data_IF_981366615931
#
_entry.id   IF_981366615931
#
_cell.length_a   1.000
_cell.length_b   1.000
_cell.length_c   1.000
_cell.angle_alpha   90.00
_cell.angle_beta   90.00
_cell.angle_gamma   90.00
#
_symmetry.space_group_name_H-M   'P 1'
#
loop_
_entity.id
_entity.type
_entity.pdbx_description
1 polymer ?
#
# COMPACT_ATOMS: atom_id res chain seq x y z
N UNK A 1 0.34 16.37 -18.94
CA UNK A 1 -0.24 16.03 -18.12
C UNK A 1 0.31 14.46 -17.40
N UNK A 2 0.13 14.92 -16.06
CA UNK A 2 1.04 13.36 -15.59
C UNK A 2 -0.78 12.50 -15.37
N UNK A 3 -0.29 11.45 -16.01
CA UNK A 3 -1.71 10.57 -15.40
C UNK A 3 -0.88 10.02 -14.11
N UNK A 4 -2.69 9.74 -13.39
CA UNK A 4 -2.20 9.15 -12.37
C UNK A 4 -3.03 7.86 -11.68
N UNK A 5 -2.22 7.09 -11.35
CA UNK A 5 -2.56 5.53 -11.20
C UNK A 5 -3.30 5.83 -9.56
N UNK A 6 -4.44 5.04 -9.82
CA UNK A 6 -4.82 4.78 -8.68
C UNK A 6 -4.72 3.32 -7.74
N UNK A 7 -4.34 3.53 -6.66
CA UNK A 7 -3.93 2.34 -5.91
C UNK A 7 -4.84 2.28 -4.79
N UNK A 8 -5.81 1.17 -4.95
CA UNK A 8 -6.43 0.13 -3.66
C UNK A 8 -5.48 -0.55 -3.07
N UNK A 9 -5.48 0.00 -1.72
CA UNK A 9 -4.74 -0.49 -0.63
C UNK A 9 -5.61 -1.11 0.81
N UNK A 10 -4.86 -2.35 1.03
CA UNK A 10 -5.18 -2.79 2.27
C UNK A 10 -4.38 -3.41 2.49
N UNK A 11 -3.99 -3.42 4.39
CA UNK A 11 -3.32 -3.56 5.07
C UNK A 11 -3.93 -4.89 6.26
N UNK A 12 -3.29 -5.68 6.78
CA UNK A 12 -3.81 -6.15 7.90
C UNK A 12 -2.60 -6.58 8.94
N UNK A 13 -2.80 -6.50 10.50
CA UNK A 13 -1.92 -6.95 11.31
C UNK A 13 -2.29 -6.74 12.94
N UNK A 14 -1.68 -7.66 13.80
CA UNK A 14 -2.37 -7.83 15.35
C UNK A 14 -1.21 -6.92 15.96
N UNK A 15 -0.07 -6.46 15.25
CA UNK A 15 1.00 -5.15 15.23
C UNK A 15 0.68 -4.31 15.98
N UNK A 16 0.07 -3.53 16.43
CA UNK A 16 -1.06 -2.51 16.88
C UNK A 16 0.04 -0.82 16.10
N UNK A 17 1.83 -1.37 16.39
CA UNK A 17 2.38 0.00 16.14
C UNK A 17 3.02 0.08 14.61
N UNK A 18 3.07 -0.97 13.92
CA UNK A 18 3.31 -1.34 12.65
C UNK A 18 1.61 -0.73 11.86
N UNK A 19 0.70 -1.24 12.32
CA UNK A 19 -0.58 -0.22 11.92
C UNK A 19 -0.47 0.84 12.05
N UNK A 20 -0.29 1.59 13.36
CA UNK A 20 0.05 2.90 13.63
C UNK A 20 1.01 3.32 12.26
N UNK A 21 2.26 3.00 12.35
CA UNK A 21 2.95 3.44 10.76
C UNK A 21 2.35 3.64 9.72
N UNK A 22 1.68 2.52 9.21
CA UNK A 22 1.08 2.18 8.23
C UNK A 22 -0.11 3.54 7.76
N UNK A 23 -0.66 3.36 9.11
CA UNK A 23 -2.15 4.70 8.37
C UNK A 23 -1.81 5.82 8.37
N UNK A 24 -0.25 6.40 9.86
CA UNK A 24 0.27 7.36 9.21
C UNK A 24 1.40 7.82 8.18
N UNK A 25 2.08 6.70 7.39
CA UNK A 25 2.33 6.71 6.42
C UNK A 25 1.83 7.12 5.33
N UNK A 26 0.66 6.45 5.02
CA UNK A 26 -0.32 6.70 4.09
C UNK A 26 -1.02 8.05 3.15
N UNK A 27 -0.98 8.53 5.09
CA UNK A 27 -1.80 10.03 5.17
C UNK A 27 -0.57 10.85 4.87
N UNK A 28 0.42 10.86 5.41
CA UNK A 28 1.42 11.99 5.40
C UNK A 28 2.41 11.62 3.45
N UNK A 29 2.41 10.70 3.18
CA UNK A 29 2.86 10.54 1.73
C UNK A 29 2.17 10.39 0.26
N UNK A 30 0.55 10.11 1.08
CA UNK A 30 -0.52 10.32 -0.34
C UNK A 30 -1.45 11.11 -0.17
N UNK A 31 -1.76 11.51 -1.57
CA UNK A 31 -3.04 12.28 -1.70
C UNK A 31 -4.08 10.88 -1.69
N UNK A 32 -5.21 10.72 -0.82
CA UNK A 32 -6.34 9.71 -0.50
C UNK A 32 -6.73 10.09 0.75
N UNK A 33 -7.83 8.61 0.26
CA UNK A 33 -8.41 8.69 2.20
C UNK A 33 -7.72 7.62 2.40
N UNK A 34 -7.78 7.38 4.12
CA UNK A 34 -6.74 6.17 4.96
C UNK A 34 -8.21 5.84 5.86
N UNK A 35 -8.77 4.75 6.18
CA UNK A 35 -9.39 4.04 6.77
C UNK A 35 -9.06 3.08 8.02
N UNK A 36 -8.83 3.27 8.97
CA UNK A 36 -8.81 2.55 10.20
C UNK A 36 -10.02 1.48 10.53
N UNK A 37 -9.94 0.70 10.66
CA UNK A 37 -10.85 -0.32 11.52
C UNK A 37 -9.98 -1.77 12.18
N UNK A 38 -10.10 -1.89 13.71
CA UNK A 38 -9.82 -2.76 14.13
C UNK A 38 -7.88 -2.97 13.84
N UNK A 39 -8.14 -4.07 13.75
CA UNK A 39 -6.49 -4.58 13.24
C UNK A 39 -5.84 -4.68 11.23
N UNK A 40 -7.14 -3.39 10.93
CA UNK A 40 -6.97 -3.17 9.53
C UNK A 40 -6.92 -1.85 8.94
N UNK A 41 -5.80 -1.25 7.96
CA UNK A 41 -6.29 -0.18 7.26
C UNK A 41 -6.49 0.00 5.87
N UNK A 42 -7.25 0.27 5.48
CA UNK A 42 -7.82 0.94 3.73
C UNK A 42 -7.60 1.81 3.95
N UNK A 43 -7.08 1.92 2.23
CA UNK A 43 -7.00 3.36 1.55
C UNK A 43 -6.69 2.98 0.13
N UNK A 44 -7.38 4.17 -0.54
CA UNK A 44 -7.19 4.93 -2.01
C UNK A 44 -6.97 5.91 -1.96
N UNK A 45 -5.75 5.75 -2.81
CA UNK A 45 -4.62 7.19 -2.97
C UNK A 45 -3.94 7.07 -4.70
N UNK A 46 -3.51 7.88 -4.89
CA UNK A 46 -2.98 8.58 -6.11
C UNK A 46 -1.24 8.62 -6.48
N UNK A 47 -1.02 7.62 -7.38
CA UNK A 47 0.50 7.79 -7.59
C UNK A 47 1.06 8.64 -8.19
N UNK A 48 2.02 8.59 -9.20
CA UNK A 48 2.65 9.09 -10.48
C UNK A 48 2.88 7.93 -11.23
N UNK A 49 1.92 8.15 -11.93
CA UNK A 49 1.76 6.59 -13.69
C UNK A 49 2.20 5.86 -13.29
N UNK A 50 2.48 4.55 -11.80
CA UNK A 50 2.46 3.00 -11.44
C UNK A 50 2.51 3.43 -10.49
N UNK A 51 2.60 2.01 -9.77
CA UNK A 51 2.95 1.71 -8.39
C UNK A 51 3.85 2.43 -7.88
N UNK A 52 3.69 3.03 -6.43
CA UNK A 52 4.99 3.59 -6.18
C UNK A 52 5.97 2.87 -5.17
N UNK A 53 6.64 2.12 -6.02
CA UNK A 53 7.46 1.15 -5.36
C UNK A 53 8.03 1.37 -4.37
N UNK A 54 9.04 2.28 -4.83
CA UNK A 54 9.75 3.28 -3.80
C UNK A 54 9.23 3.32 -2.22
N UNK A 55 8.16 4.24 -2.47
CA UNK A 55 7.31 4.50 -0.84
C UNK A 55 7.12 3.40 -0.48
N UNK A 56 6.17 2.67 -0.90
CA UNK A 56 5.51 1.02 -0.02
C UNK A 56 6.78 0.66 0.01
N UNK A 57 8.38 0.47 -0.74
CA UNK A 57 9.12 -0.67 -0.17
C UNK A 57 9.89 0.28 1.21
N UNK A 58 10.21 1.56 1.16
CA UNK A 58 10.22 2.24 2.25
C UNK A 58 9.46 2.20 3.65
N UNK A 59 7.83 2.02 3.13
CA UNK A 59 7.49 1.56 4.38
C UNK A 59 7.30 0.17 4.95
N UNK A 60 7.04 -0.46 3.81
CA UNK A 60 7.78 -1.88 4.40
C UNK A 60 8.51 -2.40 5.01
N UNK A 61 9.61 -1.73 5.09
CA UNK A 61 11.37 -1.70 5.57
C UNK A 61 11.35 -1.30 6.64
N UNK A 62 10.48 -0.22 6.65
CA UNK A 62 9.52 0.53 8.50
C UNK A 62 9.11 -0.45 9.15
N UNK A 63 8.78 -1.42 8.81
CA UNK A 63 8.09 -2.49 10.15
C UNK A 63 8.70 -3.35 10.54
N UNK A 64 7.79 -3.53 11.98
CA UNK A 64 8.93 -4.48 12.75
C UNK A 64 8.56 -5.97 12.35
N UNK A 65 6.83 -6.31 12.26
CA UNK A 65 6.47 -7.70 12.44
C UNK A 65 6.16 -7.99 11.00
N UNK A 66 7.04 -7.87 9.98
CA UNK A 66 6.64 -8.25 8.89
C UNK A 66 5.97 -9.29 8.20
N UNK A 67 6.39 -10.44 8.98
CA UNK A 67 6.29 -11.91 8.78
C UNK A 67 4.70 -12.28 8.97
N UNK A 68 3.97 -11.08 10.31
CA UNK A 68 2.69 -11.37 10.73
C UNK A 68 1.67 -10.10 9.85
N UNK A 69 2.41 -9.42 9.14
CA UNK A 69 1.99 -8.55 8.13
C UNK A 69 1.37 -9.04 7.29
N UNK A 70 -0.28 -8.76 6.44
CA UNK A 70 -0.62 -8.88 5.45
C UNK A 70 -0.79 -7.43 4.36
N UNK A 71 -0.36 -6.80 3.38
CA UNK A 71 -0.62 -6.14 2.82
C UNK A 71 -1.21 -6.53 1.34
N UNK A 72 -1.98 -5.64 0.60
CA UNK A 72 -2.28 -6.00 -0.93
C UNK A 72 -2.41 -4.79 -1.68
N UNK A 73 -2.32 -4.39 -2.52
CA UNK A 73 -2.16 -2.76 -3.23
C UNK A 73 -2.93 -3.38 -4.44
N UNK A 74 -3.52 -3.39 -4.90
CA UNK A 74 -3.79 -2.80 -6.85
C UNK A 74 -3.71 -1.55 -6.91
N UNK A 75 -3.05 -1.59 -8.21
CA UNK A 75 -2.77 -0.31 -8.71
C UNK A 75 -2.91 -0.22 -10.19
N UNK A 76 -4.08 0.59 -10.64
CA UNK A 76 -4.51 0.76 -12.06
C UNK A 76 -4.50 2.38 -12.71
N UNK A 77 -4.04 2.39 -13.74
CA UNK A 77 -3.91 3.70 -14.40
C UNK A 77 -4.59 3.50 -16.31
N UNK A 78 -5.90 3.88 -16.61
CA UNK A 78 -6.98 3.55 -17.27
C UNK A 78 -6.29 3.80 -18.96
N UNK A 79 -5.35 4.91 -19.19
CA UNK A 79 -4.99 5.55 -20.31
C UNK A 79 -3.94 5.14 -20.83
N UNK A 80 -3.20 4.35 -20.15
CA UNK A 80 -2.28 3.69 -20.69
C UNK A 80 -2.30 2.15 -20.40
N UNK A 81 -3.51 1.90 -19.86
CA UNK A 81 -3.81 0.20 -19.44
C UNK A 81 -2.97 -0.57 -18.89
N UNK A 82 -2.42 0.57 -17.82
CA UNK A 82 -1.42 0.03 -16.83
C UNK A 82 -2.25 -0.77 -15.75
N UNK A 83 -1.77 -1.81 -15.20
CA UNK A 83 -2.20 -2.70 -13.87
C UNK A 83 -1.16 -3.40 -13.29
N UNK A 84 -1.16 -3.29 -11.66
CA UNK A 84 -0.38 -4.17 -10.97
C UNK A 84 -1.24 -4.41 -9.65
N UNK A 85 -0.65 -5.66 -9.38
CA UNK A 85 -1.23 -6.32 -8.41
C UNK A 85 -0.05 -6.90 -7.44
N UNK A 86 -0.33 -6.74 -6.53
CA UNK A 86 1.02 -6.96 -5.59
C UNK A 86 0.72 -7.43 -4.14
N UNK A 87 1.02 -8.80 -3.98
CA UNK A 87 0.50 -8.64 -1.96
C UNK A 87 2.04 -8.98 -1.02
N UNK A 88 1.73 -8.37 -0.12
CA UNK A 88 3.09 -8.76 0.76
C UNK A 88 2.32 -9.50 1.91
N UNK A 89 3.14 -10.85 2.09
CA UNK A 89 2.68 -11.56 3.31
C UNK A 89 4.09 -12.62 3.16
N UNK A 90 4.14 -12.61 5.24
CA UNK A 90 5.11 -13.59 5.41
C UNK A 90 6.32 -13.14 5.40
N UNK A 91 6.72 -11.66 4.91
CA UNK A 91 8.10 -11.04 4.72
C UNK A 91 8.42 -10.94 3.10
N UNK A 92 7.34 -11.52 2.36
CA UNK A 92 7.75 -11.57 1.07
C UNK A 92 6.79 -10.83 0.54
N UNK A 93 7.25 -10.33 -0.75
CA UNK A 93 6.11 -9.77 -2.39
C UNK A 93 6.03 -11.15 -3.37
N UNK A 94 4.82 -10.79 -3.80
CA UNK A 94 4.21 -11.92 -4.34
C UNK A 94 3.53 -10.89 -5.47
N UNK A 95 4.11 -10.91 -7.03
CA UNK A 95 3.76 -10.20 -8.17
C UNK A 95 2.85 -10.90 -8.62
N UNK A 96 1.62 -10.60 -9.02
CA UNK A 96 0.83 -11.35 -9.49
C UNK A 96 -0.18 -10.69 -11.13
N UNK A 97 0.16 -9.36 -11.15
CA UNK A 97 0.03 -9.01 -12.69
C UNK A 97 1.30 -7.48 -12.77
#
# INVERSE_FOLDING_TARGET
>A
MANYATNIFHASTENKQDLDKIEAFLDDNFNGFVNRYGDTVDAEFSSRWEYPEKEIDELVASLEAKDKIYIRILTYELEDEYVSFRIFSQGKWDIKL
#
